data_IF_904146005394
#
_entry.id   IF_904146005394
#
_cell.length_a   1.000
_cell.length_b   1.000
_cell.length_c   1.000
_cell.angle_alpha   90.00
_cell.angle_beta   90.00
_cell.angle_gamma   90.00
#
_symmetry.space_group_name_H-M   'P 1'
#
loop_
_entity.id
_entity.type
_entity.pdbx_description
1 polymer ?
#
# COMPACT_ATOMS: atom_id res chain seq x y z
N UNK A 1 54.18 -53.94 -45.58
CA UNK A 1 54.96 -54.13 -44.29
C UNK A 1 55.60 -52.98 -43.84
N UNK A 2 54.85 -51.91 -42.66
CA UNK A 2 54.36 -52.67 -41.60
C UNK A 2 55.54 -51.70 -40.77
N UNK A 3 55.10 -50.44 -40.39
CA UNK A 3 55.63 -49.89 -38.84
C UNK A 3 54.45 -48.49 -38.41
N UNK A 4 53.68 -48.51 -38.33
CA UNK A 4 53.01 -47.91 -37.03
C UNK A 4 53.36 -48.74 -35.73
N UNK A 5 53.10 -48.15 -34.73
CA UNK A 5 53.63 -48.63 -33.44
C UNK A 5 55.14 -48.63 -33.21
N UNK A 6 55.02 -47.11 -32.85
CA UNK A 6 55.05 -46.58 -31.39
C UNK A 6 54.66 -45.06 -30.56
N UNK A 7 53.80 -44.81 -31.38
CA UNK A 7 53.50 -43.33 -30.73
C UNK A 7 52.47 -44.10 -29.55
N UNK A 8 52.42 -45.20 -29.18
CA UNK A 8 51.82 -45.65 -28.02
C UNK A 8 52.38 -45.75 -26.63
N UNK A 9 53.92 -45.70 -26.74
CA UNK A 9 54.42 -45.24 -25.66
C UNK A 9 54.98 -43.97 -24.95
N UNK A 10 54.37 -43.35 -25.64
CA UNK A 10 54.47 -41.30 -25.41
C UNK A 10 53.04 -41.25 -24.44
N UNK A 11 51.93 -42.25 -25.14
CA UNK A 11 50.95 -42.08 -24.31
C UNK A 11 50.37 -42.42 -23.77
N UNK A 12 51.21 -43.54 -22.64
CA UNK A 12 51.15 -44.02 -21.44
C UNK A 12 51.45 -43.55 -20.39
N UNK A 13 52.61 -42.66 -20.32
CA UNK A 13 53.27 -41.92 -19.33
C UNK A 13 52.20 -40.37 -19.28
N UNK A 14 51.74 -40.20 -19.94
CA UNK A 14 50.12 -39.03 -19.70
C UNK A 14 48.90 -39.77 -19.17
N UNK A 15 49.23 -40.55 -18.95
CA UNK A 15 47.62 -41.20 -17.95
C UNK A 15 47.83 -41.74 -17.01
N UNK A 16 49.04 -42.28 -16.41
CA UNK A 16 49.43 -42.33 -14.80
C UNK A 16 50.22 -41.36 -14.06
N UNK A 17 50.36 -40.31 -13.94
CA UNK A 17 50.11 -38.78 -12.69
C UNK A 17 48.95 -38.06 -12.77
N UNK A 18 47.67 -39.27 -12.50
CA UNK A 18 46.45 -38.72 -11.82
C UNK A 18 46.54 -38.04 -10.81
N UNK A 19 46.13 -37.25 -10.04
CA UNK A 19 45.43 -37.32 -8.55
C UNK A 19 46.80 -36.59 -8.09
N UNK A 20 47.23 -35.22 -7.49
CA UNK A 20 47.38 -34.48 -6.60
C UNK A 20 46.08 -34.52 -6.03
N UNK A 21 45.83 -35.16 -5.49
CA UNK A 21 44.80 -35.01 -4.57
C UNK A 21 44.78 -33.52 -3.80
N UNK A 22 44.18 -32.78 -4.37
CA UNK A 22 43.47 -31.39 -3.14
C UNK A 22 42.41 -31.92 -2.65
N UNK A 23 42.27 -32.69 -1.42
CA UNK A 23 41.90 -32.45 -0.38
C UNK A 23 40.69 -31.56 -0.68
N UNK A 24 39.54 -31.89 -1.71
CA UNK A 24 38.18 -31.01 -2.15
C UNK A 24 38.17 -30.67 -0.63
N UNK A 25 38.13 -29.85 0.70
CA UNK A 25 37.82 -29.78 1.79
C UNK A 25 36.05 -29.53 1.77
N UNK A 26 35.25 -30.51 1.23
CA UNK A 26 33.60 -30.37 1.08
C UNK A 26 33.16 -30.47 2.44
N UNK A 27 32.59 -28.95 2.75
CA UNK A 27 32.05 -28.52 3.39
C UNK A 27 30.63 -29.32 3.48
N UNK A 28 30.01 -29.88 5.12
CA UNK A 28 28.45 -29.78 5.14
C UNK A 28 27.73 -28.72 5.35
N UNK A 29 26.25 -28.43 5.22
CA UNK A 29 25.49 -27.39 5.25
C UNK A 29 25.73 -26.52 7.04
N UNK A 30 26.28 -27.19 7.51
CA UNK A 30 26.63 -26.60 8.99
C UNK A 30 27.85 -26.02 9.06
N UNK A 31 28.50 -26.63 8.54
CA UNK A 31 30.16 -25.85 8.29
C UNK A 31 30.40 -24.89 7.16
N UNK A 32 29.83 -25.04 6.04
CA UNK A 32 29.54 -24.36 5.29
C UNK A 32 28.84 -22.68 5.86
N UNK A 33 27.39 -22.88 6.60
CA UNK A 33 27.14 -21.78 7.71
C UNK A 33 28.34 -21.33 8.13
N UNK A 34 28.41 -22.26 9.49
CA UNK A 34 29.69 -21.38 10.30
C UNK A 34 30.76 -20.88 9.45
N UNK A 35 31.62 -21.29 8.17
CA UNK A 35 32.47 -20.55 7.39
C UNK A 35 31.95 -19.22 6.63
N UNK A 36 30.76 -19.00 6.49
CA UNK A 36 30.20 -17.55 6.01
C UNK A 36 29.12 -16.76 7.06
N UNK A 37 29.30 -17.30 8.41
CA UNK A 37 28.74 -16.61 8.90
C UNK A 37 27.46 -16.47 9.23
N UNK A 38 26.69 -17.20 8.98
CA UNK A 38 25.02 -17.81 8.74
C UNK A 38 24.41 -18.85 9.62
N UNK A 39 23.16 -18.79 9.53
CA UNK A 39 22.44 -19.98 10.18
C UNK A 39 22.41 -21.07 9.18
N UNK A 40 22.38 -22.49 9.74
CA UNK A 40 22.17 -23.37 9.04
C UNK A 40 20.60 -23.27 8.36
N UNK A 41 19.83 -22.76 9.04
CA UNK A 41 18.64 -22.35 8.39
C UNK A 41 18.39 -21.77 7.02
N UNK A 42 19.09 -20.48 7.24
CA UNK A 42 19.14 -19.62 6.25
C UNK A 42 19.75 -20.09 5.16
N UNK A 43 20.93 -20.95 5.36
CA UNK A 43 21.78 -21.34 3.76
C UNK A 43 20.76 -22.46 3.40
N UNK A 44 19.78 -22.95 4.38
CA UNK A 44 19.38 -24.22 3.62
C UNK A 44 17.96 -23.52 2.84
N UNK A 45 17.73 -22.01 3.48
CA UNK A 45 16.53 -21.67 2.71
C UNK A 45 17.02 -21.29 1.09
N UNK A 46 18.30 -20.76 0.93
CA UNK A 46 19.18 -20.42 0.31
C UNK A 46 19.15 -21.56 -0.84
N UNK A 47 19.41 -22.69 -0.17
CA UNK A 47 19.32 -24.13 -1.55
C UNK A 47 18.68 -24.25 -1.88
N UNK A 48 17.49 -23.95 -1.41
CA UNK A 48 16.16 -24.21 -1.74
C UNK A 48 15.19 -23.32 -2.85
N UNK A 49 15.49 -21.76 -2.55
CA UNK A 49 15.33 -20.90 -3.84
C UNK A 49 16.10 -20.40 -4.20
N UNK A 50 17.15 -20.81 -4.12
CA UNK A 50 18.13 -20.60 -5.55
C UNK A 50 19.23 -21.61 -5.59
N UNK A 51 18.74 -22.87 -5.45
CA UNK A 51 18.99 -24.08 -6.26
C UNK A 51 19.80 -23.92 -7.56
N UNK A 52 19.56 -23.43 -8.60
CA UNK A 52 20.31 -23.43 -10.18
C UNK A 52 21.57 -22.91 -9.85
N UNK A 53 21.70 -21.83 -9.04
CA UNK A 53 22.58 -21.11 -8.63
C UNK A 53 23.88 -21.50 -7.89
N UNK A 54 23.44 -22.45 -7.21
CA UNK A 54 24.53 -23.17 -5.69
C UNK A 54 24.90 -24.52 -6.47
N UNK A 55 26.09 -24.97 -6.91
CA UNK A 55 26.48 -26.30 -7.52
C UNK A 55 26.86 -27.12 -6.49
N UNK A 56 25.73 -27.88 -5.72
CA UNK A 56 25.99 -28.76 -4.68
C UNK A 56 26.24 -30.01 -5.18
N UNK A 57 27.58 -30.79 -4.77
CA UNK A 57 27.84 -32.01 -5.11
C UNK A 57 27.52 -33.17 -4.02
N UNK A 58 26.55 -34.26 -4.48
CA UNK A 58 25.97 -35.37 -3.45
C UNK A 58 27.50 -36.14 -3.09
N UNK A 59 27.18 -36.40 -1.70
CA UNK A 59 27.88 -37.56 -1.21
C UNK A 59 27.54 -38.67 -0.89
N UNK A 60 28.59 -40.00 -1.42
CA UNK A 60 27.93 -41.39 -1.53
C UNK A 60 27.03 -41.59 -0.42
N UNK A 61 27.00 -40.96 0.87
CA UNK A 61 25.75 -41.17 2.01
C UNK A 61 24.46 -40.34 1.42
N UNK A 62 24.72 -39.53 0.60
CA UNK A 62 23.06 -39.01 -0.25
C UNK A 62 23.24 -37.16 0.58
N UNK A 63 24.14 -37.01 1.59
CA UNK A 63 24.60 -35.58 2.18
C UNK A 63 24.92 -34.46 0.47
N UNK A 64 24.14 -33.24 0.86
CA UNK A 64 24.59 -32.06 -0.11
C UNK A 64 26.24 -31.75 0.41
N UNK A 65 27.23 -31.62 -0.23
CA UNK A 65 28.71 -30.87 -0.05
C UNK A 65 28.89 -30.06 -0.76
N UNK A 66 29.48 -28.71 0.13
CA UNK A 66 29.70 -27.36 -0.53
C UNK A 66 31.51 -27.49 -1.20
N UNK A 67 31.48 -27.58 -2.52
CA UNK A 67 32.73 -27.00 -2.92
C UNK A 67 33.34 -25.70 -2.75
N UNK A 68 33.91 -25.40 -3.43
CA UNK A 68 34.55 -24.21 -3.32
C UNK A 68 33.98 -23.05 -3.70
N UNK A 69 33.09 -23.70 -5.06
CA UNK A 69 32.14 -22.87 -6.06
C UNK A 69 31.29 -22.73 -5.37
N UNK A 70 30.42 -23.72 -4.78
CA UNK A 70 29.06 -23.08 -4.11
C UNK A 70 29.31 -22.54 -2.77
N UNK A 71 30.55 -22.40 -2.07
CA UNK A 71 31.47 -21.82 -1.02
C UNK A 71 30.73 -20.23 -1.93
N UNK A 72 31.71 -20.07 -3.22
CA UNK A 72 31.81 -18.35 -3.65
C UNK A 72 29.93 -18.12 -4.15
N UNK A 73 29.42 -19.04 -4.49
CA UNK A 73 28.04 -18.48 -4.49
C UNK A 73 27.21 -18.40 -3.42
N UNK A 74 27.34 -18.89 -2.60
CA UNK A 74 26.93 -18.70 -1.12
C UNK A 74 27.30 -17.15 -0.61
N UNK A 75 28.62 -16.74 -0.81
CA UNK A 75 29.01 -15.66 -0.15
C UNK A 75 28.37 -14.53 -1.08
N UNK A 76 28.29 -14.88 -2.29
CA UNK A 76 27.73 -13.53 -3.10
C UNK A 76 26.24 -13.21 -2.74
N UNK A 77 25.12 -14.37 -2.51
CA UNK A 77 24.37 -14.39 -2.02
C UNK A 77 24.08 -13.48 -0.75
N UNK A 78 24.88 -13.83 0.19
CA UNK A 78 24.97 -13.52 1.36
C UNK A 78 25.21 -11.60 1.35
N UNK A 79 26.19 -11.51 0.56
CA UNK A 79 26.58 -10.02 0.14
C UNK A 79 25.06 -9.15 -0.48
N UNK A 80 25.01 -9.41 -1.64
CA UNK A 80 23.66 -9.31 -2.16
C UNK A 80 22.24 -8.92 -1.21
N UNK A 81 22.00 -10.01 -0.74
CA UNK A 81 21.07 -10.12 0.52
C UNK A 81 20.77 -9.48 1.46
N UNK A 82 22.72 -9.32 2.48
CA UNK A 82 22.45 -9.05 3.60
C UNK A 82 23.52 -7.58 3.50
N UNK A 83 24.31 -7.02 2.69
CA UNK A 83 24.62 -5.77 2.94
C UNK A 83 24.40 -4.79 1.88
N UNK A 84 23.26 -5.11 0.73
CA UNK A 84 22.94 -4.39 -0.35
C UNK A 84 21.20 -4.72 -0.27
N UNK A 85 20.83 -5.20 0.72
CA UNK A 85 19.27 -5.85 1.20
C UNK A 85 18.77 -6.01 -0.24
N UNK A 86 19.26 -6.92 -0.63
CA UNK A 86 18.16 -7.53 -2.05
C UNK A 86 17.58 -8.02 -1.60
N UNK A 87 15.96 -8.21 -1.78
CA UNK A 87 15.15 -9.73 -1.60
C UNK A 87 15.82 -10.70 -1.91
N UNK A 88 15.42 -11.79 -1.80
CA UNK A 88 15.78 -13.11 -2.32
C UNK A 88 15.46 -13.19 -4.37
N UNK A 89 14.53 -12.94 -4.36
CA UNK A 89 13.58 -12.66 -5.35
C UNK A 89 14.78 -11.80 -6.41
N UNK A 90 15.14 -10.53 -6.17
CA UNK A 90 16.08 -9.98 -6.59
C UNK A 90 17.43 -10.49 -6.39
N UNK A 91 17.64 -11.06 -5.95
CA UNK A 91 19.22 -11.54 -5.64
C UNK A 91 19.38 -13.70 -6.85
N UNK A 92 17.55 -13.29 -7.13
CA UNK A 92 17.31 -14.88 -8.08
C UNK A 92 17.45 -13.78 -9.65
N UNK A 93 17.37 -12.90 -9.55
CA UNK A 93 17.04 -12.57 -11.03
C UNK A 93 18.67 -11.83 -11.58
N UNK A 94 19.49 -11.37 -10.27
CA UNK A 94 20.44 -11.00 -10.44
C UNK A 94 21.64 -12.15 -11.40
N UNK A 95 21.32 -13.53 -10.40
CA UNK A 95 22.27 -14.73 -11.05
C UNK A 95 21.40 -14.55 -12.04
N UNK A 96 19.89 -14.81 -13.04
CA UNK A 96 19.85 -15.05 -14.23
C UNK A 96 20.41 -14.45 -14.98
N UNK A 97 20.84 -12.91 -14.90
CA UNK A 97 21.36 -11.82 -15.60
C UNK A 97 22.87 -11.99 -15.71
N UNK A 98 23.20 -13.14 -14.94
CA UNK A 98 24.74 -13.12 -15.38
C UNK A 98 25.44 -12.47 -14.34
N UNK A 99 24.76 -11.59 -13.09
CA UNK A 99 25.46 -10.83 -12.17
C UNK A 99 25.66 -8.90 -12.83
N UNK A 100 24.90 -8.83 -14.40
CA UNK A 100 24.30 -7.66 -14.09
C UNK A 100 23.52 -6.95 -13.18
N UNK A 101 23.73 -5.98 -12.32
CA UNK A 101 23.17 -5.48 -11.46
C UNK A 101 21.49 -4.95 -12.25
N UNK A 102 20.60 -5.32 -11.81
CA UNK A 102 19.34 -4.51 -12.10
C UNK A 102 19.20 -3.04 -12.25
N UNK A 103 19.14 -3.05 -13.20
CA UNK A 103 18.77 -1.73 -13.93
C UNK A 103 17.72 -1.96 -13.74
N UNK A 104 16.71 -0.73 -12.60
CA UNK A 104 15.43 -0.74 -12.74
C UNK A 104 14.98 -0.35 -13.99
N UNK A 105 14.09 -1.11 -15.01
CA UNK A 105 14.25 -0.81 -16.48
C UNK A 105 12.85 0.63 -16.62
N UNK A 106 12.83 1.04 -14.61
CA UNK A 106 12.26 2.45 -15.47
C UNK A 106 13.11 3.42 -15.01
N UNK A 107 13.52 4.14 -15.97
CA UNK A 107 14.51 4.98 -16.16
C UNK A 107 14.09 6.02 -15.04
N UNK A 108 14.67 6.77 -14.53
CA UNK A 108 14.55 7.32 -13.77
C UNK A 108 13.48 8.43 -14.34
N UNK A 109 13.80 9.00 -15.23
CA UNK A 109 13.03 9.89 -16.16
C UNK A 109 11.30 9.94 -16.38
N UNK A 110 11.35 8.50 -16.82
CA UNK A 110 10.08 7.94 -16.43
C UNK A 110 9.65 8.21 -15.24
N UNK A 111 10.03 7.74 -13.89
CA UNK A 111 9.39 7.52 -12.67
C UNK A 111 9.30 9.31 -12.31
N UNK A 112 9.97 10.18 -12.83
CA UNK A 112 10.26 11.66 -12.33
C UNK A 112 8.86 12.16 -13.77
N UNK A 113 8.63 11.92 -14.37
CA UNK A 113 7.45 11.84 -15.40
C UNK A 113 6.02 11.94 -14.95
N UNK A 114 6.15 10.33 -14.18
CA UNK A 114 4.91 9.70 -13.15
C UNK A 114 4.76 11.09 -12.48
N UNK A 115 5.85 11.11 -11.67
CA UNK A 115 5.45 12.03 -9.78
C UNK A 115 5.03 13.55 -10.47
N UNK A 116 5.17 13.87 -11.15
CA UNK A 116 5.23 15.24 -12.33
C UNK A 116 3.72 15.08 -12.19
N UNK A 117 3.35 14.04 -13.29
CA UNK A 117 1.70 14.06 -13.80
C UNK A 117 0.83 13.92 -12.52
N UNK A 118 1.51 13.07 -11.68
CA UNK A 118 0.89 12.75 -10.21
C UNK A 118 0.26 14.15 -9.51
N UNK A 119 1.52 15.19 -9.27
CA UNK A 119 1.17 16.52 -8.88
C UNK A 119 0.46 17.19 -9.54
N UNK A 120 0.83 17.29 -11.13
CA UNK A 120 -0.71 17.99 -11.69
C UNK A 120 -2.11 17.61 -11.60
N UNK A 121 -2.01 16.39 -11.56
CA UNK A 121 -3.66 15.72 -10.98
C UNK A 121 -3.85 15.84 -9.70
N UNK A 122 -2.96 15.97 -8.62
CA UNK A 122 -3.39 16.70 -7.13
C UNK A 122 -3.79 18.12 -7.65
N UNK A 123 -3.08 18.77 -7.89
CA UNK A 123 -3.74 20.67 -7.96
C UNK A 123 -4.71 20.33 -8.56
N UNK A 124 -5.11 19.96 -9.19
CA UNK A 124 -6.29 19.57 -9.93
C UNK A 124 -7.63 19.14 -9.18
N UNK A 125 -7.46 18.19 -8.48
CA UNK A 125 -8.32 18.02 -7.20
C UNK A 125 -8.70 18.80 -6.58
N UNK A 126 -7.03 19.85 -5.84
CA UNK A 126 -7.51 20.29 -4.98
C UNK A 126 -8.16 21.27 -4.65
N UNK A 127 -8.00 21.91 -6.57
CA UNK A 127 -9.00 23.35 -7.33
C UNK A 127 -10.07 23.02 -7.10
N UNK A 128 -10.42 21.38 -8.17
CA UNK A 128 -11.88 21.41 -8.06
C UNK A 128 -12.40 21.40 -6.68
N UNK A 129 -12.15 20.53 -5.08
CA UNK A 129 -12.18 20.64 -3.94
C UNK A 129 -12.68 22.09 -3.63
N UNK A 130 -11.85 23.08 -3.75
CA UNK A 130 -11.63 24.26 -3.24
C UNK A 130 -13.11 24.61 -4.24
N UNK A 131 -13.18 24.62 -5.48
CA UNK A 131 -15.00 25.24 -5.80
C UNK A 131 -16.06 24.11 -5.37
N UNK A 132 -15.81 22.75 -4.68
CA UNK A 132 -16.84 22.35 -4.48
C UNK A 132 -17.18 22.90 -3.43
N UNK A 133 -16.27 23.22 -2.02
CA UNK A 133 -16.34 23.57 -1.07
C UNK A 133 -17.35 25.13 -0.91
N UNK A 134 -16.75 25.62 -2.06
CA UNK A 134 -17.46 27.22 -2.13
C UNK A 134 -18.53 27.33 -2.52
N UNK A 135 -19.01 26.12 -3.15
CA UNK A 135 -20.33 25.99 -3.36
C UNK A 135 -21.27 25.62 -2.47
N UNK A 136 -20.88 24.37 -2.21
CA UNK A 136 -21.63 23.98 -1.01
C UNK A 136 -21.72 25.32 0.66
N UNK A 137 -20.89 26.19 0.75
CA UNK A 137 -21.02 27.46 1.24
C UNK A 137 -22.27 28.41 0.93
N UNK A 138 -22.30 28.69 -0.40
CA UNK A 138 -22.87 28.97 -1.06
C UNK A 138 -24.24 28.70 -0.52
N UNK A 139 -24.56 27.59 -0.95
CA UNK A 139 -26.12 26.33 -1.19
C UNK A 139 -26.38 26.64 0.76
N UNK A 140 -25.09 26.35 1.39
CA UNK A 140 -25.81 26.82 3.00
C UNK A 140 -26.57 28.22 3.24
N UNK A 141 -26.06 29.40 2.95
CA UNK A 141 -25.94 30.55 2.55
C UNK A 141 -27.35 30.78 2.48
N UNK A 142 -27.92 30.18 1.00
CA UNK A 142 -29.35 30.23 0.16
C UNK A 142 -30.26 29.45 1.38
N UNK A 143 -29.76 28.22 2.33
CA UNK A 143 -30.96 27.46 2.99
C UNK A 143 -30.80 28.20 3.94
N UNK A 144 -29.87 29.18 4.68
CA UNK A 144 -30.16 29.87 6.01
C UNK A 144 -31.40 31.04 5.68
N UNK A 145 -30.83 32.00 5.27
CA UNK A 145 -31.56 32.84 4.07
C UNK A 145 -32.78 32.67 4.16
N UNK A 146 -33.25 31.52 3.33
CA UNK A 146 -35.09 31.13 2.88
C UNK A 146 -35.61 30.50 4.08
N UNK A 147 -34.70 29.60 5.29
CA UNK A 147 -35.13 29.22 6.55
C UNK A 147 -35.85 30.26 6.93
N UNK A 148 -34.86 31.84 6.97
CA UNK A 148 -35.11 32.53 7.85
C UNK A 148 -36.37 33.16 7.49
N UNK A 149 -36.27 33.47 6.22
CA UNK A 149 -37.66 33.87 5.86
C UNK A 149 -38.67 33.15 5.87
N UNK A 150 -39.11 32.40 5.59
CA UNK A 150 -40.21 31.76 6.29
C UNK A 150 -40.18 31.12 6.90
N UNK A 151 -39.13 31.22 8.35
CA UNK A 151 -39.63 31.46 10.01
C UNK A 151 -40.36 32.86 10.39
N UNK A 152 -39.79 33.62 10.03
CA UNK A 152 -40.35 35.64 9.81
C UNK A 152 -42.00 35.19 9.29
N UNK A 153 -41.97 35.13 8.36
CA UNK A 153 -43.49 34.72 7.24
C UNK A 153 -44.58 34.12 8.27
N UNK A 154 -43.72 33.01 8.39
CA UNK A 154 -44.68 31.94 9.60
C UNK A 154 -45.17 32.45 10.76
N UNK A 155 -44.16 33.41 11.39
CA UNK A 155 -44.32 34.09 12.75
C UNK A 155 -44.98 35.17 12.63
N UNK A 156 -45.54 35.79 11.01
CA UNK A 156 -46.31 37.26 10.96
C UNK A 156 -47.83 36.40 10.75
N UNK A 157 -47.60 35.25 10.03
CA UNK A 157 -49.42 34.72 9.88
C UNK A 157 -49.99 34.24 11.44
N UNK A 158 -48.87 33.80 11.91
CA UNK A 158 -48.83 33.51 13.55
C UNK A 158 -49.99 34.70 14.41
N UNK A 159 -49.21 35.46 14.48
CA UNK A 159 -49.18 36.71 15.13
C UNK A 159 -50.73 37.63 14.49
N UNK A 160 -50.96 37.60 12.70
CA UNK A 160 -52.06 37.79 12.50
C UNK A 160 -53.26 36.84 13.02
N UNK A 161 -52.87 35.49 12.95
CA UNK A 161 -54.05 34.90 13.85
C UNK A 161 -54.75 35.12 14.80
N UNK A 162 -53.73 35.36 15.75
CA UNK A 162 -54.06 34.98 16.76
C UNK A 162 -54.55 36.61 17.00
N UNK A 163 -54.02 37.71 16.53
CA UNK A 163 -55.12 39.49 16.36
C UNK A 163 -56.33 39.22 16.11
N UNK A 164 -56.68 38.47 15.02
CA UNK A 164 -57.89 37.78 14.44
C UNK A 164 -58.62 37.70 15.65
N UNK A 165 -58.28 36.34 15.94
CA UNK A 165 -58.90 35.14 17.11
C UNK A 165 -59.30 36.46 18.48
N UNK A 166 -58.52 37.09 18.96
CA UNK A 166 -58.63 38.40 19.89
C UNK A 166 -60.21 39.39 19.39
N UNK A 167 -59.48 39.82 17.86
CA UNK A 167 -60.55 40.70 17.28
C UNK A 167 -62.20 40.07 17.27
N UNK A 168 -62.29 39.16 16.90
CA UNK A 168 -63.51 38.14 17.13
C UNK A 168 -64.33 37.68 18.63
N UNK A 169 -63.51 37.75 19.26
CA UNK A 169 -63.81 37.61 20.57
C UNK A 169 -63.97 38.43 21.18
N UNK A 170 -63.71 39.54 21.25
CA UNK A 170 -64.05 41.02 21.07
C UNK A 170 -65.50 41.39 20.71
N UNK A 171 -65.70 40.92 19.60
CA UNK A 171 -66.67 41.19 18.65
C UNK A 171 -67.77 40.23 19.13
N UNK A 172 -68.00 39.18 19.74
CA UNK A 172 -68.64 38.54 20.00
C UNK A 172 -69.16 38.69 21.48
N UNK A 173 -68.45 39.28 22.53
CA UNK A 173 -69.19 39.50 23.86
C UNK A 173 -69.18 40.84 23.74
N UNK A 174 -69.15 42.02 22.77
CA UNK A 174 -69.78 43.20 22.67
C UNK A 174 -71.30 42.93 21.82
N UNK A 175 -71.40 42.19 20.92
CA UNK A 175 -72.58 41.36 20.49
C UNK A 175 -73.20 40.93 21.83
N UNK A 176 -72.82 40.56 22.57
CA UNK A 176 -73.16 39.87 23.52
C UNK A 176 -73.75 40.21 24.95
N UNK A 177 -73.37 41.45 25.20
CA UNK A 177 -73.78 42.12 25.72
C UNK A 177 -75.18 43.02 25.82
N UNK A 178 -76.08 42.65 26.67
CA UNK A 178 -77.58 42.67 26.30
C UNK A 178 -77.72 44.23 27.04
N UNK A 179 -78.39 44.78 26.17
CA UNK A 179 -79.44 46.05 26.24
C UNK A 179 -80.08 46.14 27.32
N UNK A 180 -78.93 46.35 28.57
CA UNK A 180 -79.81 46.25 29.87
C UNK A 180 -80.52 47.64 29.69
N UNK A 181 -82.21 48.14 29.36
CA UNK A 181 -83.44 48.54 29.48
C UNK A 181 -84.22 48.22 30.22
N UNK A 182 -84.38 48.38 31.38
CA UNK A 182 -85.85 48.13 32.31
C UNK A 182 -85.24 47.41 33.80
N UNK A 183 -84.10 46.54 34.14
CA UNK A 183 -83.95 46.14 35.67
C UNK A 183 -83.91 47.46 36.38
N UNK A 184 -83.05 48.63 36.16
CA UNK A 184 -83.09 49.36 37.59
C UNK A 184 -84.35 50.30 37.56
N UNK A 185 -85.27 50.75 36.53
CA UNK A 185 -85.86 51.50 36.21
C UNK A 185 -87.60 51.06 36.76
N UNK A 186 -87.44 49.84 37.44
CA UNK A 186 -88.46 49.06 38.28
C UNK A 186 -87.93 48.87 39.58
N UNK A 187 -86.91 49.26 40.12
CA UNK A 187 -86.49 49.25 41.97
C UNK A 187 -86.94 50.56 42.38
N UNK A 188 -86.92 51.83 41.68
CA UNK A 188 -86.66 52.88 41.95
C UNK A 188 -87.96 53.78 41.80
N UNK A 189 -88.94 53.50 41.35
CA UNK A 189 -90.58 53.80 41.38
C UNK A 189 -90.92 53.67 42.80
N UNK A 190 -91.20 54.54 43.63
CA UNK A 190 -91.83 54.47 45.04
C UNK A 190 -92.46 56.26 44.68
#
# INVERSE_FOLDING_TARGET
MSKGDNQVEVQKEQEENKESEKEQVKLTVKEAAEAIGETSTTVRNWMRELKPYIPLKKAENGYNLFDEEALEAIRQIKKLHREQGFSINQVKTYFDSGGELFKPVNTEEKMQKDIEELKEQMKKQLDFNKVLVEQLEKQQTYIDEKLNERDRKLMEHIREQQEMKKQLAIAVEEKEKPKRKGFFKRLFEK
#
